data_IF_444869498345
#
_entry.id   IF_444869498345
#
_cell.length_a   1.000
_cell.length_b   1.000
_cell.length_c   1.000
_cell.angle_alpha   90.00
_cell.angle_beta   90.00
_cell.angle_gamma   90.00
#
_symmetry.space_group_name_H-M   'P 1'
#
loop_
_entity.id
_entity.type
_entity.pdbx_description
1 polymer ?
#
# COMPACT_ATOMS: atom_id res chain seq x y z
N UNK A 1 -14.81 29.01 17.75
CA UNK A 1 -13.74 27.59 18.44
C UNK A 1 -14.21 26.77 17.92
N UNK A 2 -14.91 25.87 18.58
CA UNK A 2 -14.97 24.30 17.77
C UNK A 2 -14.59 23.62 16.85
N UNK A 3 -15.73 24.18 15.87
CA UNK A 3 -15.50 23.39 14.59
C UNK A 3 -14.37 24.06 13.83
N UNK A 4 -13.94 25.44 13.63
CA UNK A 4 -12.11 25.26 13.70
C UNK A 4 -11.62 24.59 13.66
N UNK A 5 -11.32 24.15 15.34
CA UNK A 5 -10.20 23.28 15.43
C UNK A 5 -10.34 21.85 14.73
N UNK A 6 -11.58 21.53 14.82
CA UNK A 6 -11.85 20.52 13.70
C UNK A 6 -11.25 20.45 12.75
N UNK A 7 -11.96 21.71 12.15
CA UNK A 7 -11.44 21.27 10.39
C UNK A 7 -9.51 21.59 10.36
N UNK A 8 -9.15 22.75 11.46
CA UNK A 8 -7.36 22.10 11.07
C UNK A 8 -6.96 21.10 11.78
N UNK A 9 -7.43 20.25 12.78
CA UNK A 9 -6.93 19.04 12.83
C UNK A 9 -7.41 17.81 12.09
N UNK A 10 -8.37 18.01 11.14
CA UNK A 10 -8.39 17.34 9.94
C UNK A 10 -7.49 17.63 8.93
N UNK A 11 -7.19 18.85 8.71
CA UNK A 11 -6.18 19.49 7.51
C UNK A 11 -4.81 18.87 8.08
N UNK A 12 -4.28 18.99 9.16
CA UNK A 12 -3.34 18.23 9.69
C UNK A 12 -2.59 17.32 9.87
N UNK A 13 -4.12 16.04 9.70
CA UNK A 13 -3.96 14.92 9.72
C UNK A 13 -3.74 14.53 8.09
N UNK A 14 -4.66 15.31 7.12
CA UNK A 14 -4.57 15.15 5.57
C UNK A 14 -3.01 15.64 5.71
N UNK A 15 -2.44 16.50 5.63
CA UNK A 15 -1.25 16.57 5.44
C UNK A 15 -0.67 15.97 5.76
N UNK A 16 -0.16 14.96 6.95
CA UNK A 16 0.82 14.11 7.28
C UNK A 16 0.83 12.67 6.46
N UNK A 17 -0.50 12.78 6.44
CA UNK A 17 -0.90 11.53 5.50
C UNK A 17 -0.43 11.48 4.36
N UNK A 18 -0.43 12.58 3.36
CA UNK A 18 0.09 12.95 2.74
C UNK A 18 1.65 12.33 2.61
N UNK A 19 2.54 13.31 3.17
CA UNK A 19 3.61 13.42 3.26
C UNK A 19 3.87 11.86 3.93
N UNK A 20 4.23 10.98 4.84
CA UNK A 20 3.93 10.10 4.93
C UNK A 20 4.03 9.21 3.80
N UNK A 21 2.76 8.93 3.45
CA UNK A 21 2.68 7.91 2.06
C UNK A 21 3.64 8.66 1.17
N UNK A 22 3.80 9.68 0.66
CA UNK A 22 4.98 10.02 -0.40
C UNK A 22 6.53 9.32 0.56
N UNK A 23 6.47 9.68 1.44
CA UNK A 23 7.67 9.19 2.10
C UNK A 23 8.37 7.66 2.00
N UNK A 24 7.06 6.82 2.43
CA UNK A 24 6.88 4.97 2.23
C UNK A 24 7.10 5.19 0.51
N UNK A 25 6.32 5.86 -0.75
CA UNK A 25 6.72 5.23 -1.72
C UNK A 25 7.99 5.94 -2.32
N UNK A 26 8.83 7.11 -2.02
CA UNK A 26 10.27 7.07 -2.24
C UNK A 26 11.30 6.10 -1.65
N UNK A 27 10.90 5.52 -0.11
CA UNK A 27 11.97 4.73 0.37
C UNK A 27 11.73 2.98 -0.30
N UNK A 28 10.54 2.78 -0.20
CA UNK A 28 10.48 1.44 -1.05
C UNK A 28 9.35 1.26 -2.58
N UNK A 29 9.39 2.49 -3.46
CA UNK A 29 8.89 2.40 -4.36
C UNK A 29 9.34 1.08 -5.31
N UNK A 30 9.75 0.71 -5.46
CA UNK A 30 10.85 -0.21 -6.33
C UNK A 30 10.31 -1.48 -5.76
N UNK A 31 9.79 -1.72 -4.41
CA UNK A 31 8.52 -2.53 -3.91
C UNK A 31 7.57 -2.69 -4.25
N UNK A 32 6.65 -1.71 -4.62
CA UNK A 32 5.14 -1.47 -5.09
C UNK A 32 5.22 -1.94 -6.43
N UNK A 33 4.02 -2.53 -6.40
CA UNK A 33 3.47 -2.38 -8.23
C UNK A 33 3.20 -1.24 -8.71
N UNK A 34 3.62 -1.06 -9.63
CA UNK A 34 3.42 0.34 -10.90
C UNK A 34 2.42 0.68 -10.72
N UNK A 35 0.94 -0.08 -10.79
CA UNK A 35 -0.91 0.21 -10.77
C UNK A 35 -0.85 0.54 -9.60
N UNK A 36 -0.28 0.42 -8.32
CA UNK A 36 -0.69 0.61 -7.18
C UNK A 36 0.10 1.77 -6.82
N UNK A 37 1.11 2.05 -6.99
CA UNK A 37 2.27 2.99 -7.19
C UNK A 37 1.51 4.37 -7.81
N UNK A 38 0.82 4.31 -9.03
CA UNK A 38 0.14 5.34 -9.59
C UNK A 38 -1.56 5.59 -9.16
N UNK A 39 -2.18 4.84 -8.55
CA UNK A 39 -3.36 5.02 -7.36
C UNK A 39 -3.16 5.93 -6.63
N UNK A 40 -1.89 5.22 -5.79
CA UNK A 40 -1.42 6.52 -4.58
C UNK A 40 -1.23 7.82 -5.01
N UNK A 41 -0.40 7.61 -5.86
CA UNK A 41 0.08 8.79 -6.48
C UNK A 41 -0.98 9.58 -6.87
N UNK A 42 -1.78 8.93 -7.53
CA UNK A 42 -2.69 10.01 -8.05
C UNK A 42 -4.10 10.21 -6.28
N UNK A 43 -4.15 9.61 -5.72
CA UNK A 43 -4.91 10.03 -4.31
C UNK A 43 -4.41 11.32 -3.92
N UNK A 44 -2.82 11.19 -3.22
CA UNK A 44 -2.19 11.89 -3.06
C UNK A 44 -2.32 13.96 -3.40
N UNK A 45 -2.14 13.35 -4.67
CA UNK A 45 -2.22 14.77 -5.61
C UNK A 45 -3.85 15.46 -5.45
N UNK A 46 -4.96 14.39 -5.72
CA UNK A 46 -6.36 15.00 -5.13
C UNK A 46 -6.25 15.68 -4.00
N UNK A 47 -5.94 14.83 -2.40
CA UNK A 47 -5.90 15.48 -1.41
C UNK A 47 -4.97 16.67 -1.29
N UNK A 48 -3.86 16.45 -1.99
CA UNK A 48 -3.37 18.07 -1.91
C UNK A 48 -3.67 19.49 -2.84
N UNK A 49 -4.22 19.11 -3.42
CA UNK A 49 -5.36 20.11 -4.13
C UNK A 49 -6.78 20.43 -3.70
N UNK A 50 -7.11 19.14 -2.82
CA UNK A 50 -8.42 19.62 -1.60
C UNK A 50 -8.24 20.46 -0.69
N UNK A 51 -6.69 19.95 0.06
CA UNK A 51 -6.52 20.76 0.79
C UNK A 51 -5.76 22.48 0.13
N UNK A 52 -5.12 22.31 -0.80
CA UNK A 52 -5.51 23.64 -1.51
C UNK A 52 -6.41 24.40 -1.41
N UNK A 53 -7.34 24.38 -0.91
CA UNK A 53 -9.10 25.02 -1.15
C UNK A 53 -9.47 25.19 -0.37
N UNK A 54 -10.92 25.52 0.43
CA UNK A 54 -11.46 25.40 1.72
C UNK A 54 -12.57 24.35 2.09
N UNK A 55 -12.37 23.54 1.06
CA UNK A 55 -13.68 22.41 0.92
C UNK A 55 -13.36 21.35 2.35
N UNK A 56 -13.89 21.70 3.66
CA UNK A 56 -13.24 20.56 4.64
C UNK A 56 -13.84 19.05 3.91
N UNK A 57 -15.53 19.19 3.20
CA UNK A 57 -15.53 17.79 3.25
C UNK A 57 -14.70 16.63 2.36
N UNK A 58 -14.62 17.81 0.86
CA UNK A 58 -13.44 17.25 0.19
C UNK A 58 -11.89 16.90 0.79
N UNK A 59 -11.48 17.42 1.82
CA UNK A 59 -10.61 17.32 2.46
C UNK A 59 -11.01 15.69 3.18
N UNK A 60 -12.03 15.82 3.96
CA UNK A 60 -12.62 14.31 4.17
C UNK A 60 -12.23 13.64 3.75
N UNK A 61 -13.35 13.68 2.64
CA UNK A 61 -13.67 12.96 1.67
C UNK A 61 -11.81 12.00 0.51
N UNK A 62 -10.99 12.62 0.58
CA UNK A 62 -9.72 12.68 -0.23
C UNK A 62 -9.22 12.04 0.98
N UNK A 63 -9.07 12.16 2.11
CA UNK A 63 -7.81 12.36 3.13
C UNK A 63 -8.45 10.29 3.15
N UNK A 64 -9.83 9.89 3.59
CA UNK A 64 -10.46 8.61 3.36
C UNK A 64 -9.51 7.93 2.18
N UNK A 65 -10.40 8.29 0.90
CA UNK A 65 -9.73 7.33 -0.10
C UNK A 65 -7.99 7.76 -0.09
N UNK A 66 -7.51 8.32 0.33
CA UNK A 66 -5.62 8.01 0.67
C UNK A 66 -5.60 7.11 1.46
N UNK A 67 -6.57 7.55 2.84
CA UNK A 67 -5.92 6.36 3.52
C UNK A 67 -5.80 4.88 3.28
N UNK A 68 -7.35 4.18 2.68
CA UNK A 68 -7.77 3.34 1.84
C UNK A 68 -6.62 2.72 1.33
N UNK A 69 -6.06 3.39 0.05
CA UNK A 69 -5.02 3.27 -0.83
C UNK A 69 -3.72 2.90 0.05
N UNK A 70 -3.96 3.72 0.81
CA UNK A 70 -2.33 3.64 1.20
C UNK A 70 -1.73 2.39 2.23
N UNK A 71 -3.05 1.59 1.81
CA UNK A 71 -3.27 -0.05 2.74
C UNK A 71 -2.42 -0.73 1.84
N UNK A 72 -2.69 -0.56 0.53
CA UNK A 72 -2.24 -1.31 -0.43
C UNK A 72 -0.53 -1.46 -0.21
N UNK A 73 -0.27 -0.04 -0.16
CA UNK A 73 1.39 -0.31 -0.19
C UNK A 73 1.92 -1.17 1.14
N UNK A 74 1.36 -0.88 2.13
CA UNK A 74 1.95 -1.51 3.20
C UNK A 74 2.14 -3.28 2.82
N UNK A 75 1.04 -3.73 2.42
CA UNK A 75 0.57 -5.25 1.84
C UNK A 75 1.61 -5.29 0.62
N UNK A 76 1.90 -4.92 0.02
CA UNK A 76 3.13 -4.77 -1.04
C UNK A 76 4.21 -4.88 -0.84
N UNK A 77 4.72 -3.92 0.57
CA UNK A 77 6.10 -3.97 0.93
C UNK A 77 6.51 -5.54 1.30
N UNK A 78 4.95 -5.79 2.35
CA UNK A 78 5.32 -6.98 3.05
C UNK A 78 5.28 -8.03 2.55
N UNK A 79 4.72 -8.20 1.00
CA UNK A 79 4.88 -9.08 0.21
C UNK A 79 6.20 -9.45 -0.04
N UNK A 80 6.89 -8.53 -0.94
CA UNK A 80 8.17 -8.10 -1.42
C UNK A 80 9.04 -8.19 -0.67
N UNK A 81 9.10 -7.95 1.02
CA UNK A 81 10.23 -8.59 2.32
C UNK A 81 9.80 -9.63 2.20
N UNK A 82 8.47 -10.74 2.37
CA UNK A 82 8.59 -12.19 2.33
C UNK A 82 9.20 -13.04 1.27
N UNK A 83 9.04 -12.46 0.18
CA UNK A 83 9.66 -13.15 -1.02
C UNK A 83 11.12 -12.84 -0.81
N UNK A 84 11.12 -11.93 -0.66
CA UNK A 84 13.22 -11.64 -0.39
C UNK A 84 13.65 -12.72 1.19
N UNK A 85 12.73 -12.71 1.88
CA UNK A 85 13.68 -13.61 2.67
C UNK A 85 13.23 -14.98 2.78
N UNK A 86 12.51 -15.51 1.63
CA UNK A 86 12.27 -17.10 1.50
C UNK A 86 13.21 -17.49 0.36
N UNK A 87 13.80 -16.03 -0.69
CA UNK A 87 14.72 -16.41 -1.87
C UNK A 87 16.44 -16.16 -0.86
N UNK A 88 16.47 -15.86 0.27
CA UNK A 88 17.72 -15.96 1.16
C UNK A 88 17.99 -17.33 1.77
N UNK A 89 16.52 -18.32 1.80
CA UNK A 89 16.93 -19.45 2.18
C UNK A 89 17.14 -20.45 1.45
N UNK A 90 17.17 -20.11 0.21
CA UNK A 90 17.74 -21.55 -0.92
C UNK A 90 19.10 -21.18 -1.31
N UNK A 91 19.69 -20.17 -0.55
CA UNK A 91 21.15 -20.14 -1.16
C UNK A 91 22.27 -20.91 0.30
N UNK A 92 21.97 -21.79 0.88
CA UNK A 92 22.79 -22.41 1.61
C UNK A 92 23.41 -23.75 0.95
N UNK A 93 24.24 -23.84 0.36
CA UNK A 93 24.92 -25.51 0.02
C UNK A 93 24.90 -26.35 0.98
N UNK A 94 23.49 -27.08 0.49
CA UNK A 94 23.52 -28.25 1.48
C UNK A 94 24.14 -29.51 0.47
N UNK A 95 25.48 -29.57 1.26
CA UNK A 95 25.98 -31.15 1.21
C UNK A 95 25.31 -32.14 1.84
N UNK A 96 24.36 -32.62 0.87
CA UNK A 96 24.55 -34.33 1.20
C UNK A 96 22.87 -34.62 0.45
N UNK A 97 22.77 -35.96 -0.64
CA UNK A 97 22.15 -36.81 -1.30
C UNK A 97 20.43 -37.39 -1.02
N UNK A 98 20.10 -36.87 -1.75
CA UNK A 98 18.40 -37.83 -2.03
C UNK A 98 17.18 -37.61 -1.54
N UNK A 99 16.44 -37.66 -2.57
CA UNK A 99 15.01 -38.07 -2.81
C UNK A 99 13.93 -36.94 -2.39
N UNK A 100 13.69 -36.05 -3.57
CA UNK A 100 12.21 -35.98 -4.27
C UNK A 100 11.28 -35.66 -3.27
N UNK A 101 10.52 -34.06 -4.00
CA UNK A 101 8.99 -34.19 -4.14
C UNK A 101 8.37 -33.69 -3.19
N UNK A 102 7.76 -32.69 -2.70
CA UNK A 102 7.19 -31.59 -3.16
C UNK A 102 6.35 -30.57 -2.61
N UNK A 103 6.73 -29.40 -4.01
CA UNK A 103 6.31 -28.67 -3.81
C UNK A 103 4.62 -28.38 -3.11
N UNK A 104 4.86 -27.28 -2.06
CA UNK A 104 3.11 -27.21 -1.95
C UNK A 104 3.15 -25.64 -0.85
N UNK A 105 3.69 -24.68 -1.36
CA UNK A 105 3.14 -23.09 -0.61
C UNK A 105 2.93 -22.18 -2.11
N UNK A 106 1.43 -23.09 -2.28
CA UNK A 106 0.78 -21.79 -3.08
C UNK A 106 -0.26 -21.20 -2.58
N UNK A 107 -0.23 -19.74 -2.10
CA UNK A 107 -2.04 -19.51 -1.76
C UNK A 107 -1.81 -18.15 -1.51
N UNK A 108 -2.24 -17.69 -2.52
CA UNK A 108 -3.06 -16.09 -3.22
C UNK A 108 -2.93 -16.08 -4.34
N UNK A 109 -3.93 -16.74 -5.28
CA UNK A 109 -4.82 -16.11 -5.98
C UNK A 109 -6.17 -16.94 -6.20
N UNK A 110 -6.89 -16.08 -5.51
CA UNK A 110 -8.47 -16.18 -5.42
C UNK A 110 -8.61 -15.20 -6.39
N UNK A 111 -8.93 -15.64 -7.86
CA UNK A 111 -9.48 -14.86 -8.79
C UNK A 111 -11.03 -15.80 -8.50
N UNK A 112 -11.87 -15.27 -8.12
CA UNK A 112 -13.60 -15.84 -8.14
C UNK A 112 -14.23 -15.14 -9.58
N UNK A 113 -13.98 -15.46 -10.65
CA UNK A 113 -14.78 -15.47 -11.36
C UNK A 113 -15.91 -17.16 -12.15
N UNK A 114 -16.87 -16.92 -11.56
CA UNK A 114 -18.26 -17.76 -12.59
C UNK A 114 -18.22 -18.69 -13.69
N UNK A 115 -18.66 -20.04 -13.90
CA UNK A 115 -19.43 -19.80 -14.42
C UNK A 115 -20.69 -21.23 -14.14
N UNK A 116 -21.91 -20.77 -14.15
CA UNK A 116 -23.08 -21.93 -14.10
C UNK A 116 -22.58 -23.83 -14.27
N UNK A 117 -23.69 -23.90 -13.47
CA UNK A 117 -25.11 -24.90 -13.81
C UNK A 117 -25.91 -25.79 -12.92
#
# INVERSE_FOLDING_TARGET
DKKRREDAELRNQAENLAYSTDKVLAENGDKVPDDVKAEVTAAVGELRTALAGDDIEAVKAKNAALAAVSQKIGEAIYKADADSQAAAADGAPQDTPSASSDEDVVDAEIVDEDEAK
#
